data_IF_325354976645
#
_entry.id   IF_325354976645
#
_cell.length_a   1.000
_cell.length_b   1.000
_cell.length_c   1.000
_cell.angle_alpha   90.00
_cell.angle_beta   90.00
_cell.angle_gamma   90.00
#
_symmetry.space_group_name_H-M   'P 1'
#
loop_
_entity.id
_entity.type
_entity.pdbx_description
1 polymer ?
#
# COMPACT_ATOMS: atom_id res chain seq x y z
N UNK A 1 14.33 17.89 -7.99
CA UNK A 1 13.04 18.65 -7.40
C UNK A 1 12.35 17.41 -6.67
N UNK A 2 11.55 17.43 -5.49
CA UNK A 2 11.04 16.74 -4.64
C UNK A 2 9.93 16.07 -4.78
N UNK A 3 9.26 15.39 -5.34
CA UNK A 3 7.94 15.27 -5.79
C UNK A 3 6.90 14.93 -4.62
N UNK A 4 7.26 15.81 -3.81
CA UNK A 4 5.89 16.63 -2.38
C UNK A 4 4.86 17.20 -3.20
N UNK A 5 3.72 16.03 -3.42
CA UNK A 5 2.66 16.84 -4.09
C UNK A 5 1.73 16.00 -4.55
N UNK A 6 2.23 15.14 -5.21
CA UNK A 6 1.81 13.85 -6.35
C UNK A 6 0.37 13.22 -4.88
N UNK A 7 1.08 13.69 -3.76
CA UNK A 7 -0.29 12.30 -2.47
C UNK A 7 -0.45 13.27 -1.38
N UNK A 8 -1.92 13.05 -1.83
CA UNK A 8 -2.60 14.48 -0.32
C UNK A 8 -2.47 13.35 1.14
N UNK A 9 -2.30 12.13 1.34
CA UNK A 9 -2.29 11.56 2.30
C UNK A 9 -1.37 10.55 2.46
N UNK A 10 -0.32 10.56 3.20
CA UNK A 10 0.51 8.92 3.33
C UNK A 10 -0.08 8.51 4.94
N UNK A 11 0.12 7.55 5.08
CA UNK A 11 -0.54 5.98 5.65
C UNK A 11 0.90 5.42 6.23
N UNK A 12 1.42 5.40 7.48
CA UNK A 12 2.66 4.42 7.50
C UNK A 12 2.10 3.64 8.86
N UNK A 13 2.08 1.99 8.69
CA UNK A 13 1.15 1.11 9.45
C UNK A 13 0.03 1.15 9.85
N UNK A 14 -0.82 1.72 8.90
CA UNK A 14 -2.35 1.52 8.76
C UNK A 14 -3.28 0.99 8.44
N UNK A 15 -4.10 0.32 8.15
CA UNK A 15 -4.77 -0.33 7.58
C UNK A 15 -5.59 0.15 6.52
N UNK A 16 -5.83 -0.36 5.23
CA UNK A 16 -6.86 -0.32 4.26
C UNK A 16 -7.87 0.53 4.67
N UNK A 17 -8.43 -0.06 5.70
CA UNK A 17 -9.96 0.40 6.11
C UNK A 17 -9.70 2.50 6.39
N UNK A 18 -9.04 2.82 6.45
CA UNK A 18 -8.78 4.37 6.59
C UNK A 18 -9.12 5.25 5.12
N UNK A 19 -8.95 4.22 4.21
CA UNK A 19 -9.76 4.92 2.92
C UNK A 19 -10.60 4.01 2.48
N UNK A 20 -10.77 2.80 2.23
CA UNK A 20 -11.67 1.63 2.13
C UNK A 20 -13.05 1.61 3.43
N UNK A 21 -13.95 2.06 3.72
CA UNK A 21 -14.92 2.02 4.38
C UNK A 21 -15.38 0.68 4.35
N UNK A 22 -15.22 -0.06 5.67
CA UNK A 22 -15.84 -1.51 5.27
C UNK A 22 -15.06 -2.62 4.55
N UNK A 23 -13.20 -1.84 4.15
CA UNK A 23 -12.40 -3.02 4.06
C UNK A 23 -11.94 -4.33 5.00
N UNK A 24 -12.83 -5.60 4.59
CA UNK A 24 -12.48 -6.72 4.86
C UNK A 24 -11.42 -7.49 4.11
N UNK A 25 -10.54 -8.29 4.28
CA UNK A 25 -9.61 -7.93 5.64
C UNK A 25 -8.91 -6.57 5.28
N UNK A 26 -8.84 -6.04 6.99
CA UNK A 26 -8.16 -4.60 7.21
C UNK A 26 -6.90 -4.40 6.92
N UNK A 27 -6.29 -5.56 6.17
CA UNK A 27 -4.74 -5.63 5.80
C UNK A 27 -3.94 -3.96 5.88
N UNK A 28 -2.91 -4.11 6.59
CA UNK A 28 -1.86 -3.43 6.83
C UNK A 28 -0.49 -3.02 5.94
N UNK A 29 -0.39 -2.12 4.62
CA UNK A 29 0.17 -2.08 4.14
C UNK A 29 1.86 -1.53 5.10
N UNK A 30 3.23 -1.59 4.72
CA UNK A 30 3.64 -0.54 5.53
C UNK A 30 3.90 1.04 5.11
N UNK A 31 2.95 1.18 4.02
CA UNK A 31 2.96 2.11 3.46
C UNK A 31 2.11 2.17 2.58
N UNK A 32 1.54 3.40 2.99
CA UNK A 32 -0.13 3.91 2.15
C UNK A 32 -0.02 5.09 1.81
N UNK A 33 0.01 5.54 0.07
CA UNK A 33 -0.47 6.71 -0.27
C UNK A 33 -1.84 7.29 -0.99
N UNK A 34 -2.29 8.11 -0.49
CA UNK A 34 -3.26 8.78 -1.65
C UNK A 34 -2.74 9.53 -2.08
N UNK A 35 -3.23 9.24 -3.72
CA UNK A 35 -2.83 10.19 -4.79
C UNK A 35 -3.70 11.44 -4.55
N UNK A 36 -3.18 12.55 -5.59
CA UNK A 36 -4.55 13.75 -5.87
C UNK A 36 -5.89 13.20 -6.15
N UNK A 37 -5.97 12.06 -7.61
CA UNK A 37 -6.53 11.50 -8.33
C UNK A 37 -7.01 10.68 -7.55
N UNK A 38 -7.06 10.33 -6.29
CA UNK A 38 -7.95 9.45 -5.01
C UNK A 38 -7.41 7.89 -5.27
N UNK A 39 -6.44 7.40 -6.27
CA UNK A 39 -5.57 6.13 -6.24
C UNK A 39 -5.24 6.04 -5.13
N UNK A 40 -4.74 5.09 -4.67
CA UNK A 40 -4.30 4.59 -3.26
C UNK A 40 -2.94 3.55 -3.67
N UNK A 41 -1.69 3.61 -3.18
CA UNK A 41 -0.80 3.16 -3.49
C UNK A 41 0.08 2.50 -2.41
N UNK A 42 0.41 1.51 -2.52
CA UNK A 42 0.80 0.65 -1.57
C UNK A 42 2.31 0.05 -1.44
N UNK A 43 3.16 0.08 -0.31
CA UNK A 43 4.46 -0.31 -0.74
C UNK A 43 4.78 -1.20 0.52
N UNK A 44 5.50 -2.43 0.38
CA UNK A 44 5.61 -3.21 1.00
C UNK A 44 7.50 -3.59 1.26
N UNK A 45 8.30 -3.29 2.73
CA UNK A 45 9.57 -3.68 3.02
C UNK A 45 9.95 -4.89 3.55
N UNK A 46 9.99 -5.56 2.69
CA UNK A 46 10.35 -7.26 3.19
C UNK A 46 11.61 -7.04 4.42
N UNK A 47 11.25 -7.55 5.05
CA UNK A 47 12.38 -8.22 6.42
C UNK A 47 13.42 -9.26 5.78
N UNK A 48 14.58 -9.87 6.43
CA UNK A 48 15.07 -10.87 5.85
C UNK A 48 14.21 -12.33 5.58
N UNK A 49 13.53 -12.04 6.61
CA UNK A 49 12.50 -13.66 6.83
C UNK A 49 11.30 -13.37 6.31
N UNK A 50 10.53 -12.68 5.52
CA UNK A 50 9.83 -12.56 4.63
C UNK A 50 9.56 -13.63 3.20
N UNK A 51 8.38 -14.13 3.22
CA UNK A 51 7.84 -14.65 1.52
C UNK A 51 7.45 -13.82 1.10
N UNK A 52 8.76 -13.33 -0.01
CA UNK A 52 8.30 -12.18 -0.81
C UNK A 52 6.44 -12.79 -1.15
N UNK A 53 6.01 -14.28 -1.88
CA UNK A 53 5.52 -14.57 -2.19
C UNK A 53 3.70 -13.80 -1.37
N UNK A 54 3.97 -14.48 -0.20
CA UNK A 54 3.06 -14.30 0.56
C UNK A 54 2.79 -12.31 0.80
N UNK A 55 3.67 -11.66 0.63
CA UNK A 55 3.55 -10.36 0.58
C UNK A 55 2.90 -9.65 -0.77
N UNK A 56 3.32 -10.45 -1.98
CA UNK A 56 2.65 -10.48 -3.34
C UNK A 56 1.16 -10.35 -3.51
N UNK A 57 0.68 -11.58 -2.73
CA UNK A 57 -0.62 -12.11 -2.61
C UNK A 57 -1.36 -10.86 -1.59
N UNK A 58 -0.58 -10.83 -0.34
CA UNK A 58 -1.55 -9.42 0.43
C UNK A 58 -1.71 -8.15 -0.74
N UNK A 59 -0.80 -7.98 -1.63
CA UNK A 59 -0.70 -6.51 -2.05
C UNK A 59 -1.71 -6.90 -3.04
N UNK A 60 -2.38 -8.03 -3.84
CA UNK A 60 -2.98 -8.57 -4.36
C UNK A 60 -4.67 -8.50 -4.39
N UNK A 61 -4.48 -9.20 -2.89
CA UNK A 61 -5.82 -9.01 -2.28
C UNK A 61 -6.40 -7.61 -2.03
N UNK A 62 -5.36 -6.61 -1.55
CA UNK A 62 -5.58 -5.65 -1.16
C UNK A 62 -6.60 -4.58 -2.53
N UNK A 63 -5.44 -4.52 -3.53
CA UNK A 63 -6.00 -4.29 -4.71
C UNK A 63 -7.64 -4.33 -5.05
N UNK A 64 -7.55 -5.74 -5.14
CA UNK A 64 -9.12 -6.81 -4.97
C UNK A 64 -9.97 -5.70 -4.28
N UNK A 65 -9.79 -5.32 -3.05
CA UNK A 65 -10.74 -4.63 -1.97
C UNK A 65 -10.61 -3.06 -2.56
N UNK A 66 -9.58 -2.32 -2.88
CA UNK A 66 -9.40 -0.98 -3.24
C UNK A 66 -10.19 -0.70 -4.40
N UNK A 67 -10.76 -2.03 -5.44
CA UNK A 67 -11.10 -1.75 -6.96
C UNK A 67 -10.84 -0.77 -7.73
N UNK A 68 -11.78 0.51 -8.15
CA UNK A 68 -11.11 1.45 -9.00
C UNK A 68 -9.87 1.99 -8.42
N UNK A 69 -10.01 2.45 -7.10
CA UNK A 69 -8.83 2.84 -5.97
C UNK A 69 -7.17 2.58 -6.23
N UNK A 70 -7.52 1.38 -6.94
CA UNK A 70 -6.46 0.34 -6.46
C UNK A 70 -5.07 1.62 -7.83
N UNK A 71 -4.14 1.95 -7.01
CA UNK A 71 -3.23 2.34 -7.76
C UNK A 71 -1.72 1.13 -8.28
N UNK A 72 -0.71 1.71 -7.91
CA UNK A 72 0.46 1.01 -7.66
C UNK A 72 0.75 -0.08 -6.43
N UNK A 73 1.39 -1.02 -7.18
CA UNK A 73 1.75 -2.08 -5.40
C UNK A 73 3.24 -2.02 -5.57
N UNK A 74 4.26 -1.65 -4.71
CA UNK A 74 5.41 -1.64 -5.04
C UNK A 74 6.38 -2.69 -3.73
N UNK A 75 7.64 -3.46 -3.78
CA UNK A 75 7.98 -3.68 -3.24
C UNK A 75 9.38 -3.21 -2.32
N UNK A 76 9.88 -2.46 -1.72
CA UNK A 76 11.37 -1.58 -1.88
C UNK A 76 12.19 -2.65 -0.93
N UNK A 77 12.81 -3.51 -1.26
CA UNK A 77 14.00 -3.90 -0.79
C UNK A 77 14.71 -2.70 -0.30
N UNK A 78 15.64 -2.79 0.99
CA UNK A 78 16.33 -1.70 2.13
C UNK A 78 17.80 -2.47 1.53
N UNK A 79 18.98 -2.32 0.76
CA UNK A 79 20.05 -2.58 0.32
C UNK A 79 20.85 -2.06 1.69
N UNK A 80 21.52 -3.22 2.07
CA UNK A 80 22.49 -3.00 3.32
C UNK A 80 23.68 -2.23 2.81
#
# INVERSE_FOLDING_TARGET
>A
MVSSGKYTKIYVNKGIGNEIIGAKPNNRPDIMGVREDGMIDQVEVPSKTDSIEKLLDRMEINKEIMGDRAGTSKIKRIKK
#
